data_IF_124330079485
#
_entry.id   IF_124330079485
#
_cell.length_a   1.000
_cell.length_b   1.000
_cell.length_c   1.000
_cell.angle_alpha   90.00
_cell.angle_beta   90.00
_cell.angle_gamma   90.00
#
_symmetry.space_group_name_H-M   'P 1'
#
loop_
_entity.id
_entity.type
_entity.pdbx_description
1 polymer ?
#
# COMPACT_ATOMS: atom_id res chain seq x y z
N UNK A 1 -15.64 7.97 -9.45
CA UNK A 1 -15.56 9.31 -10.16
C UNK A 1 -15.28 10.34 -8.98
N UNK A 2 -13.98 10.76 -9.49
CA UNK A 2 -13.53 11.60 -8.27
C UNK A 2 -13.28 13.34 -7.80
N UNK A 3 -13.58 13.85 -6.97
CA UNK A 3 -13.63 15.22 -6.98
C UNK A 3 -12.79 15.63 -5.61
N UNK A 4 -12.49 16.63 -6.05
CA UNK A 4 -11.24 17.33 -5.43
C UNK A 4 -10.40 18.15 -5.47
N UNK A 5 -9.31 18.51 -5.37
CA UNK A 5 -8.12 19.56 -6.26
C UNK A 5 -6.62 18.98 -6.58
N UNK A 6 -6.43 19.52 -7.52
CA UNK A 6 -5.09 18.87 -8.55
C UNK A 6 -4.05 19.89 -8.15
N UNK A 7 -2.95 19.57 -7.70
CA UNK A 7 -1.97 20.06 -7.60
C UNK A 7 -0.97 19.94 -8.23
N UNK A 8 0.13 20.51 -9.07
CA UNK A 8 1.43 20.49 -9.93
C UNK A 8 2.23 20.64 -9.40
N UNK A 9 3.61 19.75 -9.69
CA UNK A 9 4.94 19.76 -8.73
C UNK A 9 5.74 19.34 -9.93
N UNK A 10 7.05 19.33 -10.64
CA UNK A 10 7.48 19.19 -11.74
C UNK A 10 7.04 18.73 -12.59
N UNK A 11 6.92 17.16 -12.26
CA UNK A 11 6.76 16.13 -13.03
C UNK A 11 5.37 15.36 -12.87
N UNK A 12 5.17 15.62 -11.35
CA UNK A 12 3.59 14.83 -10.60
C UNK A 12 2.82 15.57 -10.38
N UNK A 13 2.08 14.92 -11.00
CA UNK A 13 0.63 15.53 -10.66
C UNK A 13 0.00 15.10 -9.13
N UNK A 14 -0.11 15.62 -8.14
CA UNK A 14 -1.06 15.32 -7.10
C UNK A 14 -2.29 15.66 -6.75
N UNK A 15 -3.38 14.06 -7.17
CA UNK A 15 -4.89 14.46 -6.68
C UNK A 15 -4.81 14.36 -5.47
N UNK A 16 -5.85 15.11 -4.70
CA UNK A 16 -6.70 15.25 -3.02
C UNK A 16 -7.69 15.20 -3.48
N UNK A 17 -8.34 14.40 -2.74
CA UNK A 17 -9.69 13.52 -3.46
C UNK A 17 -10.40 13.99 -1.49
N UNK A 18 -11.55 14.97 -1.73
CA UNK A 18 -12.51 15.26 -1.16
C UNK A 18 -13.85 14.20 -0.86
N UNK A 19 -13.92 13.98 -2.03
CA UNK A 19 -15.02 12.50 -2.56
C UNK A 19 -14.64 11.37 -3.44
N UNK A 20 -14.75 10.19 -3.48
CA UNK A 20 -14.13 9.42 -4.25
C UNK A 20 -15.49 8.33 -4.31
N UNK A 21 -16.39 7.78 -5.32
CA UNK A 21 -17.47 6.93 -5.89
C UNK A 21 -16.07 6.16 -6.46
N UNK A 22 -17.09 4.68 -5.33
CA UNK A 22 -16.22 3.61 -6.10
C UNK A 22 -17.26 3.25 -7.36
N UNK A 23 -16.74 2.70 -8.48
CA UNK A 23 -16.96 2.65 -9.95
C UNK A 23 -16.55 0.97 -10.21
N UNK A 24 -16.17 0.36 -9.24
CA UNK A 24 -15.39 -1.08 -9.92
C UNK A 24 -15.96 -1.96 -10.79
N UNK A 25 -17.57 -2.12 -10.19
CA UNK A 25 -18.87 -3.26 -10.72
C UNK A 25 -18.41 -2.70 -12.42
N UNK A 26 -19.10 -1.37 -12.50
CA UNK A 26 -19.15 -0.63 -14.30
C UNK A 26 -17.76 -0.69 -14.97
N UNK A 27 -16.66 -0.83 -14.18
CA UNK A 27 -15.63 -0.97 -15.26
C UNK A 27 -15.01 -2.57 -15.73
N UNK A 28 -15.62 -3.11 -14.09
CA UNK A 28 -15.42 -4.64 -14.62
C UNK A 28 -16.33 -4.74 -15.60
N UNK A 29 -17.34 -4.27 -16.07
CA UNK A 29 -18.59 -4.85 -17.14
C UNK A 29 -17.52 -4.27 -18.11
N UNK A 30 -16.86 -3.63 -18.54
CA UNK A 30 -16.11 -2.84 -19.91
C UNK A 30 -14.67 -3.90 -19.67
N UNK A 31 -13.96 -4.62 -18.50
CA UNK A 31 -12.88 -5.66 -18.05
C UNK A 31 -12.84 -6.92 -19.21
N UNK A 32 -12.16 -6.78 -20.38
CA UNK A 32 -12.00 -8.67 -21.38
C UNK A 32 -11.51 -9.56 -19.84
N UNK A 33 -10.97 -9.10 -19.05
CA UNK A 33 -10.44 -10.07 -18.14
C UNK A 33 -10.16 -9.31 -16.41
N UNK A 34 -10.23 -9.98 -15.39
CA UNK A 34 -10.25 -9.37 -13.99
C UNK A 34 -9.00 -9.10 -13.99
N UNK A 35 -8.70 -7.66 -13.53
CA UNK A 35 -7.55 -7.18 -12.96
C UNK A 35 -6.85 -7.81 -11.74
N UNK A 36 -6.18 -8.48 -11.45
CA UNK A 36 -5.96 -9.49 -10.06
C UNK A 36 -4.72 -8.16 -9.31
N UNK A 37 -5.51 -7.83 -8.90
CA UNK A 37 -4.93 -6.90 -7.94
C UNK A 37 -3.95 -6.88 -6.60
N UNK A 38 -2.63 -7.17 -6.56
CA UNK A 38 -2.20 -7.07 -5.74
C UNK A 38 -2.06 -6.85 -4.09
N UNK A 39 -2.97 -7.10 -3.35
CA UNK A 39 -2.70 -6.42 -1.90
C UNK A 39 -1.79 -6.38 -1.05
N UNK A 40 -1.36 -4.97 -1.07
CA UNK A 40 -0.55 -4.51 -0.09
C UNK A 40 -0.11 -5.34 1.47
N UNK A 41 0.80 -4.84 2.15
CA UNK A 41 1.09 -5.91 3.13
C UNK A 41 0.31 -5.06 3.94
N UNK A 42 -0.10 -3.07 4.12
CA UNK A 42 -0.79 -2.17 4.67
C UNK A 42 -2.10 -2.56 4.38
N UNK A 43 -3.22 -3.72 3.70
CA UNK A 43 -3.82 -3.89 3.49
C UNK A 43 -4.60 -4.80 4.73
N UNK A 44 -5.27 -3.85 6.02
CA UNK A 44 -5.48 -4.98 6.96
C UNK A 44 -6.62 -5.93 6.94
N UNK A 45 -7.09 -5.68 5.50
CA UNK A 45 -8.58 -6.75 4.85
C UNK A 45 -8.24 -7.93 4.78
N UNK A 46 -6.96 -8.57 4.63
CA UNK A 46 -6.46 -9.89 4.39
C UNK A 46 -6.02 -10.57 5.98
N UNK A 47 -5.14 -9.24 6.92
CA UNK A 47 -5.31 -9.90 7.95
C UNK A 47 -6.10 -8.41 9.11
N UNK A 48 -7.70 -8.76 9.18
CA UNK A 48 -8.41 -8.21 10.41
C UNK A 48 -8.06 -7.99 11.50
N UNK A 49 -7.35 -6.86 12.08
CA UNK A 49 -6.87 -6.73 12.75
C UNK A 49 -8.17 -6.87 14.34
N UNK A 50 -7.49 -8.29 14.57
CA UNK A 50 -8.07 -9.07 15.88
C UNK A 50 -8.00 -8.01 16.82
N UNK A 51 -9.09 -7.48 17.16
CA UNK A 51 -9.36 -6.57 18.67
C UNK A 51 -8.16 -7.18 19.76
N UNK A 52 -6.88 -6.54 19.57
CA UNK A 52 -5.86 -7.05 20.17
C UNK A 52 -6.25 -6.89 21.85
N UNK A 53 -6.02 -7.90 22.76
CA UNK A 53 -6.27 -7.88 24.13
C UNK A 53 -5.38 -7.12 24.45
N UNK A 54 -6.12 -5.21 25.12
CA UNK A 54 -5.03 -4.71 25.54
C UNK A 54 -4.00 -5.40 26.64
N UNK A 55 -3.17 -4.66 26.23
CA UNK A 55 -1.93 -5.26 26.94
C UNK A 55 -2.02 -5.09 28.47
N UNK A 56 -1.84 -6.61 29.01
CA UNK A 56 -1.80 -6.87 30.15
C UNK A 56 -0.73 -6.16 30.89
N UNK A 57 0.25 -5.55 30.20
CA UNK A 57 1.55 -4.86 30.85
C UNK A 57 1.33 -3.88 30.23
N UNK A 58 1.92 -2.68 31.42
CA UNK A 58 2.23 -1.47 30.89
C UNK A 58 3.11 -0.79 29.97
N UNK A 59 2.57 0.32 29.23
CA UNK A 59 3.27 0.58 28.13
C UNK A 59 4.94 0.85 28.20
N UNK A 60 5.38 0.96 29.55
CA UNK A 60 6.87 1.24 29.73
C UNK A 60 7.42 -0.30 29.59
N UNK A 61 6.58 -1.37 30.20
CA UNK A 61 7.61 -2.70 30.00
C UNK A 61 7.88 -3.23 29.01
N UNK A 62 7.12 -2.66 27.11
CA UNK A 62 6.97 -3.28 25.84
C UNK A 62 8.28 -3.10 24.93
N UNK A 63 9.75 -2.29 25.71
CA UNK A 63 10.65 -2.21 24.99
C UNK A 63 11.46 -3.58 24.07
N UNK A 64 11.24 -4.02 24.90
CA UNK A 64 11.97 -6.07 24.51
C UNK A 64 11.90 -6.59 22.86
N UNK A 65 10.27 -6.44 22.78
CA UNK A 65 9.46 -7.16 21.86
C UNK A 65 8.93 -6.36 20.43
N UNK A 66 9.82 -5.65 20.10
CA UNK A 66 10.17 -4.60 18.81
C UNK A 66 10.89 -5.34 17.89
N UNK A 67 10.30 -6.11 16.64
CA UNK A 67 11.14 -6.53 15.39
C UNK A 67 12.40 -5.24 14.88
N UNK A 68 13.56 -5.56 14.98
CA UNK A 68 14.37 -4.32 14.61
C UNK A 68 13.79 -3.61 13.37
N UNK A 69 13.51 -2.34 13.36
CA UNK A 69 13.39 -1.96 12.26
C UNK A 69 14.03 -2.52 10.45
N UNK A 70 13.32 -2.81 9.52
CA UNK A 70 14.04 -3.69 8.54
C UNK A 70 14.91 -2.16 8.17
N UNK A 71 16.22 -1.92 8.19
CA UNK A 71 16.93 -0.97 7.49
C UNK A 71 17.02 -1.00 5.92
N UNK A 72 16.05 -0.21 5.54
CA UNK A 72 16.10 -0.16 3.96
C UNK A 72 14.80 1.31 3.48
N UNK A 73 15.51 2.25 3.44
CA UNK A 73 14.37 2.89 2.55
C UNK A 73 13.78 1.98 1.22
N UNK A 74 12.11 2.01 1.10
CA UNK A 74 11.98 1.30 -0.47
C UNK A 74 12.31 1.92 -1.19
N UNK A 75 12.78 3.20 -1.56
CA UNK A 75 13.77 3.59 -2.70
C UNK A 75 15.06 3.05 -3.30
N UNK A 76 15.23 1.88 -1.74
CA UNK A 76 17.01 1.30 -1.65
C UNK A 76 16.56 0.07 -2.24
N UNK A 77 15.31 -0.55 -3.03
CA UNK A 77 14.92 -2.35 -3.51
C UNK A 77 15.34 -1.85 -5.53
N UNK A 78 16.62 -2.20 -5.23
CA UNK A 78 17.38 -2.09 -6.57
C UNK A 78 16.73 -3.70 -7.04
N UNK A 79 15.05 -3.48 -7.66
CA UNK A 79 14.24 -4.59 -8.75
C UNK A 79 15.56 -4.40 -9.70
N UNK A 80 16.38 -5.36 -9.97
CA UNK A 80 16.88 -5.27 -12.12
C UNK A 80 17.18 -6.51 -12.07
N UNK A 81 16.12 -7.60 -12.84
CA UNK A 81 16.76 -8.85 -13.37
C UNK A 81 18.06 -8.73 -13.42
N UNK A 82 18.74 -9.76 -13.12
CA UNK A 82 20.42 -10.14 -13.44
C UNK A 82 20.15 -9.93 -15.86
N UNK A 83 20.59 -9.15 -15.75
CA UNK A 83 20.76 -8.80 -17.48
C UNK A 83 21.65 -10.09 -17.80
N UNK A 84 20.26 -10.70 -18.60
CA UNK A 84 20.73 -12.02 -19.70
C UNK A 84 21.86 -11.66 -20.77
N UNK A 85 22.72 -11.70 -20.62
CA UNK A 85 24.26 -12.06 -21.52
C UNK A 85 23.13 -12.29 -23.37
N UNK A 86 23.16 -11.99 -23.57
CA UNK A 86 23.24 -11.51 -25.38
C UNK A 86 24.75 -11.72 -25.95
N UNK A 87 25.12 -12.73 -26.35
CA UNK A 87 26.31 -12.99 -26.66
C UNK A 87 26.83 -11.85 -27.59
#
# INVERSE_FOLDING_TARGET
EVRGRVEYDDEVIHVIAHHMTDASDSLYGLADDLLTSPVARADHVSSPLSTRKPPTVKPRDLHGERPPPVRGHPRNLRILPKSRDFH
#
